data_IF_419381090325
#
_entry.id   IF_419381090325
#
_cell.length_a   1.000
_cell.length_b   1.000
_cell.length_c   1.000
_cell.angle_alpha   90.00
_cell.angle_beta   90.00
_cell.angle_gamma   90.00
#
_symmetry.space_group_name_H-M   'P 1'
#
loop_
_entity.id
_entity.type
_entity.pdbx_description
1 polymer ?
#
# COMPACT_ATOMS: atom_id res chain seq x y z
N UNK A 1 -51.45 -17.34 7.31
CA UNK A 1 -50.27 -18.51 8.08
C UNK A 1 -49.20 -17.90 8.94
N UNK A 2 -49.35 -18.86 10.44
CA UNK A 2 -48.07 -18.09 11.66
C UNK A 2 -47.13 -19.06 11.69
N UNK A 3 -45.66 -17.88 11.09
CA UNK A 3 -44.63 -18.90 11.17
C UNK A 3 -44.46 -17.84 12.42
N UNK A 4 -44.07 -19.52 13.58
CA UNK A 4 -43.71 -19.17 15.23
C UNK A 4 -41.66 -19.12 14.84
N UNK A 5 -41.44 -17.78 14.51
CA UNK A 5 -39.22 -18.15 14.60
C UNK A 5 -39.09 -18.24 15.91
N UNK A 6 -38.62 -19.83 16.21
CA UNK A 6 -38.47 -20.23 17.63
C UNK A 6 -36.46 -19.51 17.46
N UNK A 7 -36.28 -18.52 17.79
CA UNK A 7 -34.96 -18.07 18.87
C UNK A 7 -34.27 -19.07 19.45
N UNK A 8 -33.49 -19.75 19.21
CA UNK A 8 -33.00 -20.76 20.49
C UNK A 8 -31.56 -20.18 20.99
N UNK A 9 -31.25 -18.97 21.48
CA UNK A 9 -30.43 -18.59 22.83
C UNK A 9 -29.23 -19.63 22.54
N UNK A 10 -28.29 -19.48 21.81
CA UNK A 10 -27.16 -20.15 22.89
C UNK A 10 -25.83 -19.00 23.32
N UNK A 11 -26.19 -18.82 24.59
CA UNK A 11 -25.55 -18.38 25.87
C UNK A 11 -23.94 -19.32 25.94
N UNK A 12 -22.84 -18.77 25.54
CA UNK A 12 -21.64 -19.00 26.13
C UNK A 12 -21.27 -17.99 26.68
N UNK A 13 -21.12 -18.01 27.92
CA UNK A 13 -20.20 -17.06 28.57
C UNK A 13 -19.69 -18.16 29.33
N UNK A 14 -18.61 -17.34 30.55
CA UNK A 14 -17.00 -17.20 30.30
C UNK A 14 -15.88 -17.90 30.65
N UNK A 15 -15.05 -17.97 30.17
CA UNK A 15 -13.66 -18.04 31.47
C UNK A 15 -12.33 -17.01 31.87
N UNK A 16 -12.93 -16.54 32.72
CA UNK A 16 -11.65 -15.99 34.14
C UNK A 16 -10.69 -16.72 33.72
N UNK A 17 -9.80 -16.72 33.31
CA UNK A 17 -8.14 -17.17 34.52
C UNK A 17 -7.62 -15.62 34.83
N UNK A 18 -7.65 -15.74 35.54
CA UNK A 18 -6.63 -14.63 36.59
C UNK A 18 -5.46 -14.79 37.58
N UNK A 19 -4.52 -14.88 37.05
CA UNK A 19 -3.28 -14.53 37.87
C UNK A 19 -2.35 -14.30 37.20
N UNK A 20 -1.87 -12.94 37.92
CA UNK A 20 -1.51 -12.60 39.15
C UNK A 20 0.61 -12.62 38.93
N UNK A 21 1.12 -11.73 39.07
CA UNK A 21 3.14 -11.95 39.25
C UNK A 21 3.54 -10.65 38.53
N UNK A 22 3.45 -9.44 39.56
CA UNK A 22 4.27 -8.35 39.76
C UNK A 22 5.61 -9.16 39.85
N UNK A 23 6.80 -8.54 39.00
CA UNK A 23 7.71 -7.71 39.43
C UNK A 23 8.51 -6.96 38.61
N UNK A 24 8.88 -5.51 38.90
CA UNK A 24 9.55 -4.62 37.92
C UNK A 24 10.34 -4.55 38.08
N UNK A 25 11.56 -4.20 37.16
CA UNK A 25 13.00 -3.96 36.98
C UNK A 25 12.99 -2.59 36.53
N UNK A 26 12.86 -1.22 37.22
CA UNK A 26 13.72 -0.10 36.62
C UNK A 26 14.82 -0.21 37.19
N UNK A 27 15.22 0.84 36.50
CA UNK A 27 16.79 1.26 36.42
C UNK A 27 17.74 0.93 35.43
N UNK A 28 18.06 1.70 34.59
CA UNK A 28 19.10 2.75 34.31
C UNK A 28 18.87 3.66 33.06
N UNK A 29 18.85 4.86 33.78
CA UNK A 29 19.39 6.34 32.91
C UNK A 29 20.42 6.11 32.65
N UNK A 30 20.60 6.06 31.24
CA UNK A 30 21.88 6.49 30.46
C UNK A 30 21.53 7.76 29.35
N UNK A 31 21.89 9.22 30.23
CA UNK A 31 22.19 10.43 29.24
C UNK A 31 23.59 10.49 29.56
N UNK A 32 24.17 10.32 28.65
CA UNK A 32 25.68 11.07 28.32
C UNK A 32 25.59 11.21 26.80
N UNK A 33 26.10 12.20 26.64
CA UNK A 33 27.21 13.70 26.61
C UNK A 33 26.28 15.21 25.68
N UNK A 34 26.81 15.96 26.44
CA UNK A 34 26.27 17.44 25.92
C UNK A 34 27.18 17.60 24.90
N UNK A 35 27.22 17.80 23.43
CA UNK A 35 27.52 18.64 22.51
C UNK A 35 27.42 19.96 22.63
N UNK A 36 27.74 20.59 22.44
CA UNK A 36 27.46 22.07 22.53
C UNK A 36 27.62 22.19 20.91
N UNK A 37 26.49 23.17 20.77
CA UNK A 37 26.54 23.56 19.21
C UNK A 37 27.17 25.50 19.39
N UNK A 38 27.67 25.45 18.89
CA UNK A 38 28.41 26.99 18.66
C UNK A 38 27.07 27.49 17.46
N UNK A 39 27.05 28.58 17.65
CA UNK A 39 25.71 29.10 16.20
C UNK A 39 26.30 29.04 15.00
N UNK A 40 26.48 28.36 14.02
CA UNK A 40 27.08 28.23 12.72
C UNK A 40 26.57 29.72 12.29
N UNK A 41 26.56 30.43 12.12
CA UNK A 41 26.55 32.00 11.55
C UNK A 41 26.00 31.58 9.77
N UNK A 42 24.62 31.46 9.56
CA UNK A 42 24.33 31.98 8.35
C UNK A 42 24.67 32.53 7.33
N UNK A 43 25.84 31.77 6.87
CA UNK A 43 26.47 32.49 5.72
C UNK A 43 27.25 31.45 4.73
N UNK A 44 26.47 30.26 4.61
CA UNK A 44 27.92 28.90 3.93
C UNK A 44 26.81 27.72 3.97
N UNK A 45 25.65 28.36 3.15
CA UNK A 45 25.17 26.32 3.06
C UNK A 45 24.77 27.35 1.55
N UNK A 46 25.43 27.24 0.32
CA UNK A 46 25.21 27.34 -1.25
C UNK A 46 26.28 26.40 -1.65
N UNK A 47 25.96 24.99 -1.60
CA UNK A 47 25.92 23.88 -2.29
C UNK A 47 25.29 22.81 -2.09
N UNK A 48 24.50 22.34 -2.27
CA UNK A 48 23.95 21.03 -2.36
C UNK A 48 22.90 20.70 -3.52
N UNK A 49 23.94 21.14 -5.06
CA UNK A 49 23.57 20.66 -5.80
C UNK A 49 24.37 19.61 -6.62
N UNK A 50 24.02 18.50 -6.53
CA UNK A 50 24.48 17.13 -7.05
C UNK A 50 24.44 15.98 -6.71
N UNK A 51 23.64 15.19 -6.58
CA UNK A 51 23.10 14.84 -7.81
C UNK A 51 21.37 14.67 -7.86
N UNK A 52 20.77 15.10 -8.91
CA UNK A 52 19.57 14.06 -9.56
C UNK A 52 19.94 13.02 -9.93
N UNK A 53 20.09 11.92 -9.57
CA UNK A 53 19.79 10.75 -10.39
C UNK A 53 18.61 11.01 -11.46
N UNK A 54 19.11 11.28 -12.88
CA UNK A 54 17.89 10.86 -14.18
C UNK A 54 17.88 9.30 -13.47
N UNK A 55 17.12 9.09 -13.02
CA UNK A 55 16.41 8.05 -13.06
C UNK A 55 16.54 6.99 -14.27
N UNK A 56 17.50 6.30 -14.96
CA UNK A 56 16.82 5.30 -15.69
C UNK A 56 15.58 4.48 -15.34
N UNK A 57 14.33 5.12 -16.12
CA UNK A 57 13.11 4.49 -15.73
C UNK A 57 12.38 3.37 -15.85
N UNK A 58 13.38 2.08 -14.90
CA UNK A 58 13.36 1.03 -15.08
C UNK A 58 11.80 0.97 -15.23
N UNK A 59 10.91 0.20 -16.03
CA UNK A 59 9.78 0.37 -16.00
C UNK A 59 9.39 -1.04 -15.89
N UNK A 60 9.23 -1.40 -14.76
CA UNK A 60 8.84 -3.13 -14.38
C UNK A 60 7.55 -3.10 -15.12
N UNK A 61 7.16 -4.50 -15.42
CA UNK A 61 5.91 -5.31 -15.77
C UNK A 61 5.17 -6.02 -14.90
N UNK A 62 4.32 -5.15 -14.93
CA UNK A 62 2.89 -5.45 -14.03
C UNK A 62 2.33 -7.03 -14.22
N UNK A 63 2.69 -7.94 -13.14
CA UNK A 63 2.44 -9.47 -13.38
C UNK A 63 1.21 -10.26 -13.80
N UNK A 64 0.56 -9.53 -13.25
CA UNK A 64 -1.27 -9.58 -13.24
C UNK A 64 -1.96 -8.60 -14.28
N UNK A 65 -1.13 -7.50 -14.86
CA UNK A 65 -1.91 -6.45 -15.63
C UNK A 65 -2.32 -5.22 -15.34
N UNK A 66 -2.38 -5.02 -13.83
CA UNK A 66 -2.71 -4.09 -13.48
C UNK A 66 -1.35 -2.86 -13.55
N UNK A 67 -1.96 -1.72 -12.44
CA UNK A 67 -1.35 -0.57 -12.59
C UNK A 67 -0.01 -0.59 -11.41
N UNK A 68 1.12 -0.86 -11.62
CA UNK A 68 2.16 -0.43 -10.69
C UNK A 68 2.21 0.78 -10.13
N UNK A 69 2.17 0.91 -8.51
CA UNK A 69 2.37 1.73 -7.37
C UNK A 69 3.53 1.09 -6.77
N UNK A 70 4.90 2.47 -6.85
CA UNK A 70 6.32 2.16 -6.53
C UNK A 70 5.64 2.72 -4.76
N UNK A 71 6.44 1.55 -3.87
CA UNK A 71 6.47 2.22 -2.17
C UNK A 71 7.58 1.97 -1.71
N UNK A 72 7.59 3.22 -1.10
CA UNK A 72 9.38 3.47 -0.34
C UNK A 72 10.40 3.66 -1.03
N UNK A 73 10.32 4.12 -2.17
CA UNK A 73 11.68 4.73 -2.64
C UNK A 73 12.37 3.45 -3.57
N UNK A 74 11.56 2.60 -4.08
CA UNK A 74 11.53 1.35 -4.78
C UNK A 74 11.61 0.30 -3.99
N UNK A 75 11.55 0.12 -3.14
CA UNK A 75 11.55 -1.10 -1.58
C UNK A 75 10.81 -2.02 -2.50
N UNK A 76 9.62 -1.94 -3.08
CA UNK A 76 7.95 -2.45 -2.81
C UNK A 76 7.86 -2.30 -3.86
N UNK A 77 6.86 -2.87 -4.51
CA UNK A 77 5.12 -2.74 -5.62
C UNK A 77 4.29 -2.81 -5.06
N UNK A 78 3.36 -1.95 -5.16
CA UNK A 78 1.95 -2.66 -5.01
C UNK A 78 1.13 -2.55 -6.41
N UNK A 79 0.29 -3.87 -6.70
CA UNK A 79 0.13 -3.64 -8.03
C UNK A 79 -1.51 -3.68 -7.94
N UNK A 80 -2.30 -2.84 -8.46
CA UNK A 80 -3.65 -2.41 -8.68
C UNK A 80 -4.41 -2.88 -9.89
N UNK A 81 -5.31 -4.08 -9.34
CA UNK A 81 -5.77 -4.26 -10.87
C UNK A 81 -7.38 -4.59 -10.54
N UNK A 82 -7.80 -4.02 -11.24
CA UNK A 82 -9.45 -3.84 -11.83
C UNK A 82 -9.91 -4.55 -12.17
N UNK A 83 -11.03 -5.75 -11.89
CA UNK A 83 -11.58 -6.92 -12.93
C UNK A 83 -13.16 -6.32 -12.94
N UNK A 84 -13.54 -5.45 -14.05
CA UNK A 84 -14.54 -4.87 -14.11
C UNK A 84 -15.79 -5.90 -14.27
N UNK A 85 -15.78 -7.16 -15.10
CA UNK A 85 -16.99 -8.30 -15.05
C UNK A 85 -17.18 -8.82 -13.54
N UNK A 86 -15.86 -8.90 -12.39
CA UNK A 86 -16.30 -9.25 -11.61
C UNK A 86 -17.02 -8.15 -10.38
N UNK A 87 -16.83 -6.85 -10.78
CA UNK A 87 -16.93 -5.39 -9.71
C UNK A 87 -16.06 -5.84 -8.65
N UNK A 88 -14.43 -6.25 -9.24
CA UNK A 88 -13.61 -6.56 -7.80
C UNK A 88 -12.33 -5.76 -7.83
N UNK A 89 -11.69 -5.51 -7.02
CA UNK A 89 -10.31 -4.15 -6.74
C UNK A 89 -9.45 -5.26 -6.40
N UNK A 90 -8.05 -5.91 -6.48
CA UNK A 90 -7.40 -6.48 -6.29
C UNK A 90 -5.79 -5.87 -6.09
N UNK A 91 -5.56 -5.81 -4.91
CA UNK A 91 -4.34 -5.06 -4.70
C UNK A 91 -3.30 -6.09 -4.32
N UNK A 92 -2.35 -6.44 -4.76
CA UNK A 92 -0.73 -7.19 -4.75
C UNK A 92 0.37 -6.62 -3.97
N UNK A 93 0.90 -7.20 -3.29
CA UNK A 93 1.82 -6.54 -2.43
C UNK A 93 3.55 -7.04 -3.44
N UNK A 94 4.56 -6.80 -3.63
CA UNK A 94 5.82 -7.09 -4.71
C UNK A 94 6.64 -6.72 -4.18
N UNK A 95 8.23 -7.08 -4.59
CA UNK A 95 9.31 -6.72 -4.13
C UNK A 95 9.44 -5.46 -5.36
N UNK A 96 10.88 -5.42 -4.71
CA UNK A 96 10.98 -4.11 -5.82
C UNK A 96 11.87 -4.06 -7.01
N UNK A 97 11.31 -5.10 -7.73
CA UNK A 97 11.21 -5.67 -9.05
C UNK A 97 10.18 -6.12 -9.64
N UNK A 98 8.82 -5.85 -8.61
CA UNK A 98 7.30 -6.16 -9.40
C UNK A 98 7.89 -7.77 -9.54
N UNK A 99 8.81 -8.05 -9.36
CA UNK A 99 8.57 -10.25 -9.98
C UNK A 99 8.24 -11.11 -8.76
N UNK A 100 8.37 -10.63 -7.33
CA UNK A 100 7.83 -11.68 -6.58
C UNK A 100 6.51 -11.00 -5.29
N UNK A 101 5.82 -12.17 -5.09
CA UNK A 101 5.05 -11.39 -4.11
C UNK A 101 5.39 -11.43 -2.50
N UNK A 102 5.25 -10.49 -1.85
CA UNK A 102 5.65 -9.85 -0.56
C UNK A 102 4.29 -10.13 0.80
N UNK A 103 4.19 -11.20 1.50
CA UNK A 103 3.16 -11.57 2.00
C UNK A 103 3.04 -11.03 3.26
N UNK A 104 2.20 -10.04 3.59
CA UNK A 104 2.54 -9.19 4.90
C UNK A 104 1.20 -10.12 5.84
N UNK A 105 1.19 -9.31 7.12
CA UNK A 105 0.65 -9.83 8.22
C UNK A 105 -0.81 -9.42 8.75
N UNK A 106 -1.42 -8.72 6.98
CA UNK A 106 -2.35 -7.70 7.43
C UNK A 106 -3.56 -8.68 7.34
N UNK A 107 -4.58 -8.02 7.97
CA UNK A 107 -5.96 -8.50 7.55
C UNK A 107 -6.85 -8.03 6.33
N UNK A 108 -6.62 -6.56 6.49
CA UNK A 108 -6.93 -5.72 5.73
C UNK A 108 -5.99 -4.79 5.30
N UNK A 109 -6.13 -3.73 4.32
CA UNK A 109 -5.76 -2.49 3.84
C UNK A 109 -6.46 -1.89 3.19
N UNK A 110 -6.51 -0.57 3.35
CA UNK A 110 -7.16 0.88 2.83
C UNK A 110 -6.43 1.12 1.39
N UNK A 111 -7.17 1.28 0.56
CA UNK A 111 -7.30 2.12 -1.01
C UNK A 111 -8.24 3.40 -0.62
N UNK A 112 -7.10 4.51 -0.10
CA UNK A 112 -8.05 6.12 -0.18
C UNK A 112 -8.23 6.16 -2.02
N UNK A 113 -9.94 6.18 -1.57
CA UNK A 113 -10.21 7.26 -3.09
C UNK A 113 -10.09 8.69 -3.23
N UNK A 114 -9.42 9.10 -4.50
CA UNK A 114 -9.46 10.65 -3.98
C UNK A 114 -11.07 11.16 -4.01
N UNK A 115 -11.20 12.03 -3.23
CA UNK A 115 -12.94 12.78 -3.53
C UNK A 115 -13.85 11.66 -3.34
N UNK A 116 -13.56 10.23 -2.70
CA UNK A 116 -14.83 9.66 -2.55
C UNK A 116 -15.11 8.85 -0.94
N UNK A 117 -15.09 7.50 -0.62
CA UNK A 117 -14.90 6.84 0.61
C UNK A 117 -14.10 6.22 0.24
N UNK A 118 -13.24 5.83 1.43
CA UNK A 118 -11.68 4.39 1.04
C UNK A 118 -12.34 3.27 0.70
N UNK A 119 -11.93 2.27 0.16
CA UNK A 119 -12.14 0.73 -0.32
C UNK A 119 -11.57 0.18 0.82
N UNK A 120 -11.80 -0.64 1.72
CA UNK A 120 -11.08 -1.66 2.50
C UNK A 120 -11.27 -3.32 1.29
N UNK A 121 -9.95 -3.39 1.57
CA UNK A 121 -9.71 -4.94 0.63
C UNK A 121 -9.36 -6.01 1.91
N UNK A 122 -9.81 -7.12 1.84
CA UNK A 122 -9.69 -7.80 2.84
C UNK A 122 -8.41 -8.62 2.22
N UNK A 123 -7.69 -9.28 3.38
CA UNK A 123 -7.00 -10.48 2.80
C UNK A 123 -7.20 -11.84 1.67
N UNK A 124 -6.73 -11.68 1.52
CA UNK A 124 -6.87 -13.00 0.29
C UNK A 124 -5.81 -14.25 0.23
N UNK A 125 -5.24 -14.35 1.15
CA UNK A 125 -3.90 -15.35 0.94
C UNK A 125 -4.04 -16.49 -0.42
N UNK A 126 -2.80 -16.65 -0.89
CA UNK A 126 -2.33 -17.22 -2.12
C UNK A 126 -1.34 -18.06 -2.07
N UNK A 127 -1.26 -18.77 -2.75
CA UNK A 127 0.12 -20.24 -2.88
C UNK A 127 1.16 -19.65 -2.93
N UNK A 128 2.01 -19.99 -1.62
CA UNK A 128 3.56 -18.88 -1.11
C UNK A 128 3.24 -18.21 0.06
N UNK A 129 1.67 -18.05 0.39
CA UNK A 129 1.70 -17.32 1.42
C UNK A 129 1.56 -17.89 2.80
N UNK A 130 2.86 -17.49 3.65
CA UNK A 130 2.56 -18.34 5.00
C UNK A 130 1.29 -17.95 5.97
N UNK A 131 1.09 -18.99 7.05
CA UNK A 131 -0.15 -19.03 7.67
C UNK A 131 0.05 -17.59 8.25
N UNK A 132 -1.60 -16.89 8.11
CA UNK A 132 -1.98 -15.63 9.14
C UNK A 132 -0.96 -14.15 8.13
N UNK A 133 -0.92 -14.78 6.66
CA UNK A 133 -0.06 -13.61 6.10
C UNK A 133 -0.82 -13.48 4.80
N UNK A 134 -0.92 -12.87 4.00
CA UNK A 134 -1.70 -12.38 2.54
C UNK A 134 -0.44 -11.56 1.82
N UNK A 135 -0.57 -11.57 0.68
CA UNK A 135 0.29 -10.91 -0.68
C UNK A 135 -0.62 -10.52 -1.02
N UNK A 136 -2.19 -10.57 -0.81
CA UNK A 136 -2.98 -10.21 -1.76
C UNK A 136 -4.17 -9.72 -1.28
N UNK A 137 -4.78 -8.48 -1.85
CA UNK A 137 -5.76 -8.18 -0.92
C UNK A 137 -7.01 -7.60 -1.96
N UNK A 138 -8.42 -8.05 -1.57
CA UNK A 138 -9.40 -7.82 -2.59
C UNK A 138 -10.70 -6.89 -2.05
N UNK A 139 -11.63 -6.81 -2.73
CA UNK A 139 -12.51 -5.78 -2.26
C UNK A 139 -13.52 -5.81 -3.50
N UNK A 140 -15.05 -6.10 -2.94
CA UNK A 140 -16.35 -6.17 -3.78
C UNK A 140 -16.96 -5.04 -3.06
N UNK A 141 -17.83 -4.31 -3.77
CA UNK A 141 -19.12 -3.29 -3.67
C UNK A 141 -19.43 -2.43 -3.94
N UNK A 142 -20.68 -1.40 -3.55
CA UNK A 142 -20.86 -0.41 -4.54
C UNK A 142 -20.21 0.52 -4.79
N UNK A 143 -19.25 1.06 -4.10
CA UNK A 143 -17.63 1.81 -4.44
C UNK A 143 -16.88 1.06 -5.45
N UNK A 144 -16.74 -0.36 -5.63
CA UNK A 144 -15.50 -0.48 -6.68
C UNK A 144 -16.64 -1.15 -8.04
N UNK A 145 -18.10 -1.57 -7.56
CA UNK A 145 -18.88 -1.31 -8.75
C UNK A 145 -19.29 0.18 -9.85
N UNK A 146 -18.95 1.05 -8.38
CA UNK A 146 -19.08 2.83 -9.59
C UNK A 146 -17.79 2.97 -10.16
N UNK A 147 -16.52 2.00 -10.01
CA UNK A 147 -15.38 2.11 -10.78
C UNK A 147 -15.69 1.49 -12.22
N UNK A 148 -15.59 2.38 -13.44
CA UNK A 148 -16.04 1.94 -14.88
C UNK A 148 -14.33 1.36 -15.36
N UNK A 149 -13.35 2.45 -15.76
CA UNK A 149 -11.77 1.72 -15.93
C UNK A 149 -11.52 2.24 -14.75
N UNK A 150 -9.92 1.44 -14.74
CA UNK A 150 -9.02 1.51 -14.25
C UNK A 150 -8.33 3.12 -14.01
N UNK A 151 -8.43 3.56 -15.48
CA UNK A 151 -7.82 5.22 -15.41
C UNK A 151 -8.68 6.00 -14.92
N UNK A 152 -9.99 5.54 -14.41
CA UNK A 152 -10.83 6.60 -13.25
C UNK A 152 -10.55 6.44 -12.06
N UNK A 153 -9.68 5.77 -11.54
CA UNK A 153 -9.46 5.58 -10.63
C UNK A 153 -8.22 5.93 -10.27
N UNK A 154 -8.66 7.03 -9.08
CA UNK A 154 -7.33 7.79 -8.49
C UNK A 154 -7.54 7.84 -7.13
N UNK A 155 -6.09 7.60 -6.33
CA UNK A 155 -6.43 7.74 -5.24
C UNK A 155 -4.57 7.15 -4.39
N UNK A 156 -4.66 6.72 -3.37
CA UNK A 156 -3.67 5.92 -2.59
C UNK A 156 -3.67 4.85 -2.06
N UNK A 157 -2.86 3.79 -2.25
CA UNK A 157 -2.31 2.52 -1.00
C UNK A 157 -1.45 3.00 0.05
N UNK A 158 -2.11 2.87 1.00
CA UNK A 158 -1.12 2.16 2.68
C UNK A 158 -0.97 0.87 2.72
N UNK A 159 0.06 0.30 2.70
CA UNK A 159 0.83 -1.07 3.43
C UNK A 159 1.64 -0.74 4.25
N UNK A 160 1.60 -1.73 5.84
CA UNK A 160 2.51 -1.87 6.36
C UNK A 160 3.32 -3.06 6.48
N UNK A 161 4.72 -3.11 6.15
CA UNK A 161 5.66 -4.17 5.74
C UNK A 161 6.75 -3.88 6.90
N UNK A 162 6.72 -4.98 7.35
CA UNK A 162 7.99 -5.45 8.43
C UNK A 162 7.81 -4.04 9.51
N UNK A 163 6.43 -3.69 9.51
CA UNK A 163 6.20 -2.29 10.71
C UNK A 163 6.72 -1.34 10.53
N UNK A 164 6.69 -0.82 8.82
CA UNK A 164 7.48 0.62 8.58
C UNK A 164 5.72 0.32 7.61
N UNK A 165 5.36 1.59 7.50
CA UNK A 165 3.92 2.47 6.66
C UNK A 165 4.64 2.57 5.50
N UNK A 166 4.25 2.01 4.54
CA UNK A 166 4.58 2.44 2.97
C UNK A 166 3.26 2.83 2.45
N UNK A 167 3.23 4.08 1.50
CA UNK A 167 2.20 4.68 1.33
C UNK A 167 2.51 5.27 -0.41
N UNK A 168 1.96 4.79 -1.43
CA UNK A 168 2.05 5.08 -3.33
C UNK A 168 0.58 5.32 -3.94
N UNK A 169 1.20 6.24 -4.41
CA UNK A 169 0.01 7.05 -5.58
C UNK A 169 -0.54 5.98 -6.73
N UNK A 170 -1.91 5.42 -6.80
CA UNK A 170 -2.25 5.82 -7.90
C UNK A 170 -2.66 6.62 -9.06
N UNK A 171 -1.46 7.07 -9.60
CA UNK A 171 -1.49 8.11 -11.09
C UNK A 171 -1.66 7.66 -12.51
N UNK A 172 -2.05 8.34 -13.46
CA UNK A 172 -2.50 7.78 -14.58
C UNK A 172 -1.75 8.89 -15.39
N UNK A 173 -0.52 8.51 -15.80
CA UNK A 173 0.44 9.62 -16.77
C UNK A 173 0.24 8.87 -18.32
N UNK A 174 -1.12 10.07 -18.24
CA UNK A 174 -1.06 10.47 -20.02
C UNK A 174 -0.03 10.86 -20.74
N UNK A 175 1.53 10.21 -21.29
CA UNK A 175 2.12 10.37 -21.96
C UNK A 175 1.70 10.57 -23.42
N UNK A 176 0.76 12.09 -23.96
CA UNK A 176 0.68 12.44 -25.17
C UNK A 176 2.19 12.88 -25.74
N UNK A 177 2.95 11.62 -26.49
CA UNK A 177 3.69 11.69 -27.67
C UNK A 177 3.14 12.19 -28.87
N UNK A 178 2.68 13.56 -29.02
CA UNK A 178 2.16 14.20 -29.86
C UNK A 178 3.74 14.30 -30.71
N UNK A 179 3.89 13.48 -31.74
CA UNK A 179 5.00 13.61 -33.03
C UNK A 179 4.23 14.60 -33.58
N UNK A 180 4.09 15.73 -33.43
CA UNK A 180 4.07 16.79 -34.45
C UNK A 180 5.77 16.71 -35.07
N UNK A 181 5.68 16.44 -36.54
CA UNK A 181 6.67 16.62 -37.13
C UNK A 181 7.34 15.56 -37.85
N UNK A 182 7.51 15.54 -39.40
CA UNK A 182 8.01 16.03 -40.36
C UNK A 182 7.54 16.04 -41.69
N UNK A 183 7.88 16.90 -42.48
CA UNK A 183 7.79 17.36 -43.65
C UNK A 183 8.53 16.10 -44.84
N UNK A 184 7.92 16.06 -45.71
CA UNK A 184 8.39 15.64 -47.10
C UNK A 184 9.69 16.22 -47.41
N UNK A 185 10.50 15.21 -47.31
CA UNK A 185 11.41 15.53 -48.38
C UNK A 185 11.88 15.14 -49.66
N UNK A 186 11.48 16.05 -50.54
CA UNK A 186 11.79 15.05 -52.03
C UNK A 186 12.73 15.79 -53.05
N UNK A 187 13.48 14.50 -53.74
CA UNK A 187 14.82 14.79 -53.65
C UNK A 187 15.10 14.98 -54.99
#
# INVERSE_FOLDING_TARGET
MRFQVLSQSLRCLPHSFALLGIIGFSFQSGCDQGGGYAPVTEKEVEQAEAHVHEDEHHHHEAPHGGHLIELGDHLYNAEVVFEPNNERLVVYVLDAHAENTVAVPLEQIEFAVEGGEPITLAAEPQEGDAEGQASRFSATGETVAAIKDIEDLHGSVTVEINGDSYTGALEHDHDEHDHEGEAGHEH
#
